data_IF_753227116393
#
_entry.id   IF_753227116393
#
_cell.length_a   1.000
_cell.length_b   1.000
_cell.length_c   1.000
_cell.angle_alpha   90.00
_cell.angle_beta   90.00
_cell.angle_gamma   90.00
#
_symmetry.space_group_name_H-M   'P 1'
#
loop_
_entity.id
_entity.type
_entity.pdbx_description
1 polymer ?
#
# COMPACT_ATOMS: atom_id res chain seq x y z
N UNK A 1 -2.53 14.11 3.35
CA UNK A 1 -3.43 13.04 4.11
C UNK A 1 -3.74 11.99 3.11
N UNK A 2 -3.69 10.78 3.44
CA UNK A 2 -3.91 9.60 2.21
C UNK A 2 -4.96 9.40 1.67
N UNK A 3 -5.10 8.72 0.53
CA UNK A 3 -6.75 8.97 -0.07
C UNK A 3 -7.15 7.79 0.19
N UNK A 4 -8.70 7.20 0.05
CA UNK A 4 -9.50 6.09 0.10
C UNK A 4 -8.36 5.26 0.18
N UNK A 5 -9.22 3.95 1.49
CA UNK A 5 -8.56 2.89 0.84
C UNK A 5 -9.95 1.90 0.47
N UNK A 6 -9.65 1.01 0.20
CA UNK A 6 -10.73 -0.15 -0.07
C UNK A 6 -10.21 -1.50 0.37
N UNK A 7 -11.36 -2.40 0.38
CA UNK A 7 -11.12 -3.53 1.33
C UNK A 7 -11.62 -4.84 0.58
N UNK A 8 -11.48 -5.44 -0.02
CA UNK A 8 -11.87 -6.67 -0.54
C UNK A 8 -11.55 -7.41 0.35
N UNK A 9 -13.05 -8.17 0.99
CA UNK A 9 -13.18 -9.67 2.02
C UNK A 9 -12.89 -10.64 1.45
N UNK A 10 -11.81 -11.68 2.63
CA UNK A 10 -11.87 -13.10 1.91
C UNK A 10 -13.51 -13.92 1.62
N UNK A 11 -12.81 -14.63 0.08
CA UNK A 11 -14.23 -15.35 0.38
C UNK A 11 -14.49 -16.44 0.69
N UNK A 12 -13.89 -16.93 1.58
CA UNK A 12 -13.24 -18.36 2.45
C UNK A 12 -13.12 -17.89 3.66
N UNK A 13 -12.55 -18.62 4.32
CA UNK A 13 -11.81 -18.54 5.43
C UNK A 13 -10.57 -17.63 5.72
N UNK A 14 -10.78 -16.91 6.57
CA UNK A 14 -9.65 -15.91 6.36
C UNK A 14 -8.37 -16.16 6.99
N UNK A 15 -7.12 -16.22 6.26
CA UNK A 15 -5.63 -17.07 6.41
C UNK A 15 -4.92 -16.02 6.67
N UNK A 16 -4.68 -14.94 5.43
CA UNK A 16 -3.84 -13.81 5.19
C UNK A 16 -4.32 -12.32 4.22
N UNK A 17 -3.64 -11.83 5.02
CA UNK A 17 -3.88 -10.26 4.94
C UNK A 17 -3.04 -10.08 3.82
N UNK A 18 -3.31 -9.19 2.91
CA UNK A 18 -2.26 -8.44 2.06
C UNK A 18 -2.50 -6.94 1.82
N UNK A 19 -1.27 -5.87 2.08
CA UNK A 19 -1.86 -4.95 1.38
C UNK A 19 -1.39 -4.55 0.29
N UNK A 20 -1.80 -3.87 -0.80
CA UNK A 20 -1.43 -3.98 -1.91
C UNK A 20 -1.30 -2.57 -2.63
N UNK A 21 -0.31 -1.94 -3.24
CA UNK A 21 0.35 -0.57 -3.44
C UNK A 21 -0.26 -0.55 -5.15
N UNK A 22 -0.92 0.91 -5.04
CA UNK A 22 -0.96 0.92 -6.65
C UNK A 22 0.38 1.77 -7.26
N UNK A 23 0.38 1.85 -8.28
CA UNK A 23 1.94 2.67 -8.95
C UNK A 23 1.45 3.90 -8.94
N UNK A 24 2.05 4.90 -9.40
CA UNK A 24 2.35 6.30 -9.80
C UNK A 24 0.95 6.75 -10.49
N UNK A 25 0.30 7.55 -9.79
CA UNK A 25 -1.04 8.16 -10.63
C UNK A 25 -2.35 7.37 -10.93
N UNK A 26 -2.05 5.96 -9.88
CA UNK A 26 -3.32 5.21 -9.91
C UNK A 26 -4.38 5.45 -8.54
N UNK A 27 -4.90 4.79 -7.77
CA UNK A 27 -5.63 4.12 -7.02
C UNK A 27 -6.31 3.45 -6.50
N UNK A 28 -6.22 2.69 -5.33
CA UNK A 28 -6.52 1.96 -4.61
C UNK A 28 -7.99 0.91 -5.07
N UNK A 29 -9.04 1.82 -5.60
CA UNK A 29 -10.06 1.42 -6.16
C UNK A 29 -9.70 0.84 -7.56
N UNK A 30 -8.96 0.87 -8.24
CA UNK A 30 -8.61 0.14 -9.67
C UNK A 30 -8.33 -1.12 -9.26
N UNK A 31 -7.05 -1.41 -8.33
CA UNK A 31 -7.09 -2.50 -8.03
C UNK A 31 -7.63 -3.43 -7.38
N UNK A 32 -8.47 -2.82 -6.23
CA UNK A 32 -9.58 -3.64 -5.59
C UNK A 32 -10.38 -4.84 -6.28
N UNK A 33 -11.15 -3.71 -7.82
CA UNK A 33 -11.87 -4.67 -8.62
C UNK A 33 -10.76 -5.70 -8.93
N UNK A 34 -9.43 -5.43 -9.68
CA UNK A 34 -8.66 -6.56 -9.78
C UNK A 34 -8.60 -7.71 -8.79
N UNK A 35 -8.35 -7.70 -7.91
CA UNK A 35 -7.97 -8.27 -6.77
C UNK A 35 -8.84 -8.87 -6.48
N UNK A 36 -10.02 -8.70 -6.53
CA UNK A 36 -11.60 -9.46 -6.03
C UNK A 36 -11.77 -10.58 -7.30
N UNK A 37 -10.64 -10.35 -8.38
CA UNK A 37 -11.75 -11.47 -9.65
C UNK A 37 -10.78 -12.65 -9.43
N UNK A 38 -9.74 -12.48 -8.36
CA UNK A 38 -8.38 -13.57 -8.22
C UNK A 38 -8.96 -14.80 -7.57
N UNK A 39 -8.58 -16.11 -7.93
CA UNK A 39 -9.01 -17.42 -7.50
C UNK A 39 -8.35 -17.40 -5.77
N UNK A 40 -8.10 -17.01 -5.34
CA UNK A 40 -7.69 -16.60 -3.67
C UNK A 40 -8.43 -16.36 -2.62
N UNK A 41 -9.64 -17.21 -2.30
CA UNK A 41 -10.22 -17.18 -1.24
C UNK A 41 -10.19 -16.65 -0.13
N UNK A 42 -8.77 -17.00 0.67
CA UNK A 42 -8.85 -17.18 2.24
C UNK A 42 -7.95 -15.65 2.44
N UNK A 43 -7.34 -14.71 1.29
CA UNK A 43 -7.06 -13.86 1.20
C UNK A 43 -7.85 -12.04 1.72
N UNK A 44 -7.64 -11.65 2.27
CA UNK A 44 -8.21 -9.84 2.47
C UNK A 44 -7.37 -8.89 1.93
N UNK A 45 -7.68 -8.46 1.30
CA UNK A 45 -7.20 -7.55 0.11
C UNK A 45 -7.24 -6.09 0.74
N UNK A 46 -6.38 -5.22 1.13
CA UNK A 46 -6.65 -3.51 1.42
C UNK A 46 -5.68 -2.93 0.54
N UNK A 47 -6.50 -1.94 -0.14
CA UNK A 47 -5.87 -1.81 -1.42
C UNK A 47 -5.99 0.46 -0.89
N UNK A 48 -4.95 0.60 -0.20
CA UNK A 48 -4.91 1.99 0.17
C UNK A 48 -4.57 2.89 -1.06
N UNK A 49 -5.07 4.48 -0.97
CA UNK A 49 -4.13 5.17 -2.43
C UNK A 49 -3.75 6.41 -1.70
N UNK A 50 -2.70 6.14 -2.33
CA UNK A 50 -1.35 7.10 -2.04
C UNK A 50 -2.16 8.59 -1.72
N UNK A 51 -1.33 10.09 -1.18
CA UNK A 51 -2.25 11.20 -0.95
C UNK A 51 -1.57 11.76 -2.52
N UNK A 52 -2.65 12.42 -2.87
CA UNK A 52 -2.14 12.95 -4.12
C UNK A 52 -0.96 14.32 -3.57
N UNK A 53 0.20 14.46 -4.41
CA UNK A 53 1.00 15.00 -4.06
C UNK A 53 1.99 15.82 -5.10
N UNK A 54 2.27 16.68 -5.14
CA UNK A 54 3.45 17.02 -6.39
C UNK A 54 4.53 16.37 -6.70
N UNK A 55 4.92 15.98 -8.15
CA UNK A 55 5.83 14.76 -8.41
C UNK A 55 6.75 15.73 -9.03
N UNK A 56 8.03 15.37 -8.51
CA UNK A 56 9.41 16.10 -9.14
C UNK A 56 9.21 15.54 -10.39
N UNK A 57 9.51 14.34 -10.70
CA UNK A 57 9.66 13.77 -12.34
C UNK A 57 8.70 14.35 -13.29
N UNK A 58 7.71 14.87 -12.90
CA UNK A 58 6.67 15.63 -13.72
C UNK A 58 6.25 16.76 -13.95
N UNK A 59 7.64 17.10 -13.23
CA UNK A 59 7.88 18.99 -13.19
C UNK A 59 7.03 19.67 -12.11
N UNK A 60 6.67 19.02 -10.63
CA UNK A 60 5.44 19.22 -9.49
C UNK A 60 4.26 19.24 -9.72
N UNK A 61 3.48 18.45 -11.20
CA UNK A 61 2.44 18.22 -11.48
C UNK A 61 1.45 17.20 -10.17
N UNK A 62 0.45 17.98 -10.05
CA UNK A 62 0.14 16.82 -8.88
C UNK A 62 -0.22 15.53 -9.55
N UNK A 63 0.36 14.26 -8.46
CA UNK A 63 -0.44 12.72 -8.63
C UNK A 63 -0.15 11.98 -7.87
N UNK A 64 -1.19 10.89 -7.32
CA UNK A 64 -1.18 9.78 -6.37
C UNK A 64 0.11 9.69 -6.30
N UNK A 65 1.19 9.35 -5.39
CA UNK A 65 2.66 9.15 -5.32
C UNK A 65 2.72 8.69 -3.97
N UNK A 66 3.50 7.79 -3.34
CA UNK A 66 3.60 7.35 -2.09
C UNK A 66 4.91 8.19 -1.43
N UNK A 67 5.75 8.80 -2.44
CA UNK A 67 7.22 9.11 -2.03
C UNK A 67 7.21 10.03 -3.27
N UNK A 68 7.97 10.76 -3.23
CA UNK A 68 8.45 12.15 -4.50
C UNK A 68 9.51 11.31 -4.70
N UNK A 69 9.32 11.11 -6.56
CA UNK A 69 10.53 10.89 -7.12
C UNK A 69 11.25 12.27 -8.41
N UNK A 70 12.55 12.47 -8.00
CA UNK A 70 13.34 13.47 -8.73
C UNK A 70 13.20 12.93 -10.33
N UNK A 71 14.25 11.82 -10.01
CA UNK A 71 14.65 11.32 -11.42
C UNK A 71 14.63 9.63 -11.64
N UNK A 72 14.51 8.94 -12.06
CA UNK A 72 14.98 7.70 -12.72
C UNK A 72 16.34 7.02 -12.44
N UNK A 73 17.27 7.67 -12.14
CA UNK A 73 18.43 6.95 -11.78
C UNK A 73 18.34 6.51 -10.46
N UNK A 74 19.77 5.21 -10.25
CA UNK A 74 19.62 4.75 -8.96
C UNK A 74 20.40 5.76 -8.12
N UNK A 75 21.09 6.63 -8.61
CA UNK A 75 22.12 7.87 -7.48
C UNK A 75 20.93 9.00 -7.32
N UNK A 76 19.78 8.89 -7.79
CA UNK A 76 19.03 10.02 -7.54
C UNK A 76 18.76 10.13 -5.97
N UNK A 77 18.83 11.32 -4.85
CA UNK A 77 18.49 11.33 -4.11
C UNK A 77 17.06 10.69 -3.26
N UNK A 78 16.78 9.80 -2.57
CA UNK A 78 15.52 9.42 -2.10
C UNK A 78 14.68 10.52 -1.24
N UNK A 79 13.73 10.38 -1.45
CA UNK A 79 12.54 11.04 -0.35
C UNK A 79 11.81 9.83 0.74
N UNK A 80 13.38 10.16 1.52
CA UNK A 80 13.44 9.44 2.79
C UNK A 80 12.27 9.55 3.80
N UNK A 81 11.99 10.93 3.96
CA UNK A 81 10.47 11.30 4.35
C UNK A 81 9.12 10.25 3.91
N UNK A 82 8.65 10.59 2.69
CA UNK A 82 7.79 10.31 2.16
C UNK A 82 7.50 8.66 2.31
N UNK A 83 9.19 7.89 2.17
CA UNK A 83 9.26 6.69 2.17
C UNK A 83 9.29 6.13 3.63
N UNK A 84 8.86 6.79 4.61
CA UNK A 84 9.00 6.19 5.58
C UNK A 84 7.69 6.78 6.66
N UNK A 85 6.92 7.93 5.97
CA UNK A 85 5.34 8.00 5.79
C UNK A 85 5.02 6.93 5.06
N UNK A 86 4.72 6.37 4.03
CA UNK A 86 4.22 5.25 3.46
C UNK A 86 4.36 4.24 4.07
N UNK A 87 5.40 3.75 4.78
CA UNK A 87 5.82 2.74 5.22
C UNK A 87 5.04 2.53 6.84
N UNK A 88 5.39 3.91 7.62
CA UNK A 88 4.44 3.53 8.99
C UNK A 88 2.88 3.68 8.37
N UNK A 89 2.08 4.28 6.92
CA UNK A 89 0.74 3.85 6.98
C UNK A 89 0.68 2.44 6.66
N UNK A 90 1.34 1.69 5.84
CA UNK A 90 1.38 0.00 5.40
C UNK A 90 0.75 -0.52 6.75
N UNK A 91 2.26 -0.19 8.03
CA UNK A 91 2.05 -0.86 9.21
C UNK A 91 1.02 -0.45 9.85
N UNK A 92 0.36 0.99 10.18
CA UNK A 92 -1.01 0.59 10.48
C UNK A 92 -1.79 0.43 10.32
N UNK A 93 -2.07 -0.29 8.82
CA UNK A 93 -2.99 -0.28 8.07
C UNK A 93 -3.43 -2.08 8.26
N UNK A 94 -1.62 -2.68 8.83
CA UNK A 94 -1.98 -4.28 9.14
C UNK A 94 -2.13 -4.55 10.71
N UNK A 95 -2.34 -2.89 11.71
CA UNK A 95 -2.04 -3.06 12.88
C UNK A 95 -3.31 -3.80 13.30
N UNK A 96 -4.53 -3.95 13.05
CA UNK A 96 -5.59 -4.83 13.48
C UNK A 96 -5.57 -6.58 13.25
N UNK A 97 -4.44 -6.73 12.61
CA UNK A 97 -4.15 -8.57 12.50
C UNK A 97 -3.88 -8.78 13.50
N UNK A 98 -4.01 -10.00 14.06
CA UNK A 98 -3.69 -10.84 14.72
C UNK A 98 -1.90 -10.83 14.58
N UNK A 99 -1.30 -10.33 15.21
CA UNK A 99 -0.20 -11.13 15.44
C UNK A 99 -0.12 -12.43 15.71
N UNK A 100 0.96 -12.76 14.88
CA UNK A 100 1.02 -14.72 14.98
C UNK A 100 1.64 -15.10 16.49
N UNK A 101 0.63 -16.20 16.81
CA UNK A 101 0.89 -16.70 18.60
C UNK A 101 2.33 -17.62 18.35
N UNK A 102 2.66 -17.81 17.24
CA UNK A 102 4.00 -18.50 16.79
C UNK A 102 5.37 -17.75 17.33
N UNK A 103 4.98 -16.51 17.45
CA UNK A 103 6.27 -15.88 18.10
C UNK A 103 6.44 -15.86 19.48
N UNK A 104 5.51 -16.41 20.22
CA UNK A 104 6.03 -16.82 21.80
C UNK A 104 6.42 -18.09 22.08
N UNK A 105 6.92 -19.07 21.32
CA UNK A 105 7.81 -20.16 21.88
C UNK A 105 9.22 -19.74 22.29
N UNK A 106 9.64 -19.95 23.01
CA UNK A 106 10.93 -19.56 23.95
C UNK A 106 12.05 -20.83 23.00
N UNK A 107 13.10 -19.80 22.32
CA UNK A 107 13.96 -20.66 21.93
C UNK A 107 14.80 -21.99 22.49
#
# INVERSE_FOLDING_TARGET
EFGRTYVVKPKGKHQATIVWLHGLGDHGGSWSQILETLPLPNIKWICPTAPARPVSLFGGFPSTAWFDIRDLSEDAPDDLEGLDASAAHVVNLLSPEPRDSWCLLPS
#
